data_IF_374966098246
#
_entry.id   IF_374966098246
#
_cell.length_a   1.000
_cell.length_b   1.000
_cell.length_c   1.000
_cell.angle_alpha   90.00
_cell.angle_beta   90.00
_cell.angle_gamma   90.00
#
_symmetry.space_group_name_H-M   'P 1'
#
loop_
_entity.id
_entity.type
_entity.pdbx_description
1 polymer ?
#
# COMPACT_ATOMS: atom_id res chain seq x y z
N UNK A 1 -33.39 3.00 -8.65
CA UNK A 1 -34.79 2.12 -8.71
C UNK A 1 -34.97 1.21 -7.96
N UNK A 2 -35.96 1.26 -6.76
CA UNK A 2 -36.48 0.43 -5.66
C UNK A 2 -37.91 -0.45 -6.51
N UNK A 3 -38.04 -1.59 -6.29
CA UNK A 3 -38.91 -2.38 -7.23
C UNK A 3 -39.88 -1.73 -8.34
N UNK A 4 -38.99 -1.38 -9.18
CA UNK A 4 -39.06 -0.31 -10.39
C UNK A 4 -39.27 0.81 -10.52
N UNK A 5 -39.44 1.04 -9.17
CA UNK A 5 -39.82 2.88 -9.34
C UNK A 5 -38.84 3.95 -9.46
N UNK A 6 -38.74 4.75 -10.06
CA UNK A 6 -38.22 6.16 -10.02
C UNK A 6 -37.86 6.60 -9.29
N UNK A 7 -36.91 7.05 -8.33
CA UNK A 7 -36.63 7.52 -7.41
C UNK A 7 -35.22 8.73 -7.50
N UNK A 8 -35.35 10.07 -7.34
CA UNK A 8 -34.03 10.84 -7.29
C UNK A 8 -33.72 10.99 -5.58
N UNK A 9 -32.48 11.34 -5.24
CA UNK A 9 -31.52 11.12 -4.20
C UNK A 9 -30.37 12.10 -3.82
N UNK A 10 -30.03 12.96 -3.12
CA UNK A 10 -28.69 13.30 -3.51
C UNK A 10 -27.77 12.38 -2.89
N UNK A 11 -26.87 11.87 -3.49
CA UNK A 11 -25.66 11.04 -3.23
C UNK A 11 -24.38 11.62 -2.87
N UNK A 12 -23.49 11.00 -2.11
CA UNK A 12 -22.29 11.49 -1.82
C UNK A 12 -21.04 10.55 -2.34
N UNK A 13 -19.96 11.14 -3.40
CA UNK A 13 -19.27 10.17 -3.95
C UNK A 13 -17.61 10.66 -3.43
N UNK A 14 -17.17 9.61 -3.49
CA UNK A 14 -15.65 10.17 -3.16
C UNK A 14 -15.08 10.78 -4.12
N UNK A 15 -14.14 11.61 -3.41
CA UNK A 15 -13.19 12.76 -4.48
C UNK A 15 -12.23 11.50 -4.85
N UNK A 16 -11.96 12.24 -6.20
CA UNK A 16 -10.66 11.36 -6.97
C UNK A 16 -10.10 12.31 -7.58
N UNK A 17 -8.63 12.70 -7.55
CA UNK A 17 -7.93 14.10 -8.23
C UNK A 17 -6.41 13.53 -8.60
N UNK A 18 -6.11 13.93 -9.26
CA UNK A 18 -4.33 13.89 -9.69
C UNK A 18 -3.61 14.16 -8.64
N UNK A 19 -2.48 13.03 -8.18
CA UNK A 19 -1.36 13.80 -7.83
C UNK A 19 -0.16 13.64 -8.07
N UNK A 20 0.77 14.84 -8.77
CA UNK A 20 2.06 14.19 -8.85
C UNK A 20 3.15 14.65 -8.13
N UNK A 21 4.01 13.19 -7.86
CA UNK A 21 4.94 13.11 -7.14
C UNK A 21 6.23 13.46 -7.71
N UNK A 22 6.61 14.27 -7.16
CA UNK A 22 8.65 15.12 -7.41
C UNK A 22 8.91 14.50 -6.71
N UNK A 23 10.72 14.33 -6.95
CA UNK A 23 11.80 14.41 -6.12
C UNK A 23 13.07 15.70 -6.37
N UNK A 24 13.34 16.19 -5.36
CA UNK A 24 14.16 16.84 -5.36
C UNK A 24 15.36 16.52 -4.59
N UNK A 25 16.72 16.60 -5.41
CA UNK A 25 17.83 16.01 -4.97
C UNK A 25 19.34 16.93 -4.89
N UNK A 26 20.24 17.32 -4.01
CA UNK A 26 21.20 17.97 -4.12
C UNK A 26 21.71 18.06 -5.57
N UNK A 27 22.28 19.16 -5.85
CA UNK A 27 22.58 19.14 -7.49
C UNK A 27 22.27 18.83 -8.44
N UNK A 28 20.70 18.69 -8.63
CA UNK A 28 20.00 18.08 -9.60
C UNK A 28 18.69 18.72 -9.54
N UNK A 29 17.55 19.28 -10.89
CA UNK A 29 16.96 19.37 -11.03
C UNK A 29 15.88 18.34 -10.77
N UNK A 30 14.88 19.47 -10.34
CA UNK A 30 13.30 18.55 -9.56
C UNK A 30 12.99 17.73 -10.79
N UNK A 31 12.77 16.62 -10.42
CA UNK A 31 12.30 15.78 -11.48
C UNK A 31 10.76 15.11 -10.81
N UNK A 32 9.84 14.98 -12.18
CA UNK A 32 8.49 14.42 -11.89
C UNK A 32 9.12 12.79 -12.01
N UNK A 33 8.36 12.18 -10.74
CA UNK A 33 8.91 10.38 -11.07
C UNK A 33 7.24 10.11 -11.32
N UNK A 34 6.06 10.12 -11.03
CA UNK A 34 4.67 9.98 -11.36
C UNK A 34 3.75 10.36 -10.86
N UNK A 35 2.46 10.24 -11.62
CA UNK A 35 0.95 11.26 -11.59
C UNK A 35 0.61 9.93 -11.33
N UNK A 36 -0.21 9.82 -9.96
CA UNK A 36 -1.82 8.70 -9.61
C UNK A 36 -3.14 9.96 -8.92
N UNK A 37 -3.80 8.58 -9.62
CA UNK A 37 -5.25 9.30 -9.23
C UNK A 37 -5.36 9.10 -7.83
N UNK A 38 -6.22 9.46 -6.79
CA UNK A 38 -6.17 9.74 -5.49
C UNK A 38 -7.40 10.50 -5.12
N UNK A 39 -7.67 9.62 -3.62
CA UNK A 39 -8.60 9.99 -2.56
C UNK A 39 -7.56 11.23 -2.08
N UNK A 40 -8.49 12.74 -2.04
CA UNK A 40 -7.34 13.96 -0.90
C UNK A 40 -6.68 13.41 0.24
N UNK A 41 -5.89 13.58 0.74
CA UNK A 41 -5.54 13.12 2.18
C UNK A 41 -4.44 12.48 2.35
N UNK A 42 -3.79 12.19 3.14
CA UNK A 42 -2.68 11.68 3.15
C UNK A 42 -1.57 11.94 2.29
N UNK A 43 -0.70 12.67 1.45
CA UNK A 43 -1.02 12.82 0.39
C UNK A 43 0.98 12.69 0.52
N UNK A 44 1.33 13.31 1.45
CA UNK A 44 2.54 12.72 1.80
C UNK A 44 3.07 11.61 2.09
N UNK A 45 2.58 10.99 2.84
CA UNK A 45 2.45 9.26 3.02
C UNK A 45 2.38 8.67 1.99
N UNK A 46 1.34 8.28 0.68
CA UNK A 46 1.51 8.63 -0.01
C UNK A 46 2.54 8.85 -1.11
N UNK A 47 3.50 9.80 -1.13
CA UNK A 47 4.59 10.16 -1.62
C UNK A 47 5.72 9.51 -1.48
N UNK A 48 5.56 9.49 -0.09
CA UNK A 48 6.79 8.71 0.19
C UNK A 48 6.97 7.49 0.33
N UNK A 49 5.65 7.00 0.83
CA UNK A 49 4.88 5.41 0.35
C UNK A 49 5.90 5.04 -1.13
N UNK A 50 5.08 5.38 -1.45
CA UNK A 50 5.16 5.20 -3.34
C UNK A 50 6.69 4.84 -3.39
N UNK A 51 7.07 5.87 -3.44
CA UNK A 51 8.89 5.96 -3.65
C UNK A 51 9.68 4.89 -3.12
N UNK A 52 8.96 4.63 -1.89
CA UNK A 52 9.89 3.47 -0.78
C UNK A 52 9.57 2.15 -1.34
N UNK A 53 8.18 2.07 -1.38
CA UNK A 53 7.66 0.55 -2.29
C UNK A 53 8.33 0.36 -3.65
N UNK A 54 8.68 1.63 -3.99
CA UNK A 54 8.90 0.90 -5.81
C UNK A 54 10.54 0.95 -5.75
N UNK A 55 11.18 0.86 -4.42
CA UNK A 55 12.23 0.95 -3.84
C UNK A 55 13.20 1.93 -4.76
N UNK A 56 12.59 3.19 -5.01
CA UNK A 56 13.29 4.14 -5.91
C UNK A 56 14.06 5.09 -4.54
N UNK A 57 13.53 5.02 -3.18
CA UNK A 57 14.29 5.67 -2.17
C UNK A 57 14.33 4.67 -0.81
N UNK A 58 15.09 4.83 -0.13
CA UNK A 58 15.40 4.30 1.90
C UNK A 58 14.81 5.46 2.74
N UNK A 59 14.53 4.90 3.63
CA UNK A 59 13.90 6.20 4.49
C UNK A 59 15.07 7.37 5.03
N UNK A 60 16.11 6.76 5.30
CA UNK A 60 17.36 7.83 5.57
C UNK A 60 17.45 8.83 4.21
N UNK A 61 17.28 8.75 3.20
CA UNK A 61 17.20 9.59 2.23
C UNK A 61 16.32 10.59 2.23
N UNK A 62 14.69 10.39 2.99
CA UNK A 62 14.02 11.40 3.15
C UNK A 62 14.46 12.91 3.96
N UNK A 63 14.78 13.66 3.19
CA UNK A 63 14.59 14.72 4.44
C UNK A 63 13.70 15.96 4.34
N UNK A 64 12.58 15.90 3.86
CA UNK A 64 11.61 16.88 3.90
C UNK A 64 10.37 16.18 2.57
N UNK A 65 8.97 16.15 3.12
CA UNK A 65 8.23 16.41 2.14
C UNK A 65 7.41 17.56 2.15
N UNK A 66 6.77 18.02 1.05
CA UNK A 66 6.30 19.36 1.16
C UNK A 66 4.91 19.93 -0.15
N UNK A 67 4.24 20.34 -0.36
CA UNK A 67 3.27 20.90 -1.88
C UNK A 67 4.43 20.99 -2.17
N UNK A 68 4.34 21.22 -3.48
CA UNK A 68 5.15 22.52 -4.23
C UNK A 68 4.56 23.83 -3.95
N UNK A 69 5.21 24.84 -4.00
CA UNK A 69 5.11 26.27 -3.64
C UNK A 69 4.14 26.50 -5.26
N UNK A 70 3.23 27.32 -4.91
CA UNK A 70 2.63 27.99 -6.85
C UNK A 70 3.21 29.01 -7.15
N UNK A 71 3.37 29.61 -8.27
CA UNK A 71 3.68 31.07 -8.70
C UNK A 71 2.81 31.92 -8.02
N UNK A 72 3.15 33.00 -7.53
CA UNK A 72 2.62 34.42 -7.18
C UNK A 72 1.62 35.00 -8.22
N UNK A 73 0.67 34.46 -7.41
CA UNK A 73 -0.89 34.77 -8.08
C UNK A 73 -1.52 33.47 -8.90
N UNK A 74 -1.13 32.23 -8.30
CA UNK A 74 -1.50 31.06 -9.04
C UNK A 74 -2.63 30.42 -7.64
N UNK A 75 -3.49 29.95 -7.58
CA UNK A 75 -4.36 29.11 -6.83
C UNK A 75 -3.51 27.56 -5.87
N UNK A 76 -3.17 27.38 -4.98
CA UNK A 76 -3.19 26.39 -4.31
C UNK A 76 -3.87 24.92 -5.02
N UNK A 77 -3.06 24.03 -5.79
CA UNK A 77 -4.67 23.19 -5.89
C UNK A 77 -4.09 21.75 -5.08
N UNK A 78 -3.01 21.72 -3.90
CA UNK A 78 -2.47 20.41 -3.43
C UNK A 78 -2.59 19.51 -4.14
N UNK A 79 -2.27 19.34 -5.44
CA UNK A 79 -1.48 18.35 -6.41
C UNK A 79 -0.70 17.35 -6.33
N UNK A 80 0.46 18.88 -6.26
CA UNK A 80 1.85 18.35 -6.27
C UNK A 80 2.89 18.25 -5.13
N UNK A 81 3.29 17.07 -5.17
CA UNK A 81 4.17 16.59 -3.69
C UNK A 81 5.54 16.44 -4.09
N UNK A 82 6.65 17.17 -3.08
CA UNK A 82 7.85 17.11 -3.50
C UNK A 82 8.60 16.44 -2.41
N UNK A 83 9.57 15.51 -2.26
CA UNK A 83 10.28 14.83 -1.56
C UNK A 83 11.50 14.93 -2.25
N UNK A 84 12.27 15.88 -0.91
CA UNK A 84 13.20 16.67 -1.06
C UNK A 84 14.31 15.33 -0.22
N UNK A 85 15.56 15.17 -1.03
CA UNK A 85 16.32 14.07 -0.73
C UNK A 85 17.54 14.57 0.21
N UNK A 86 18.01 13.54 0.67
CA UNK A 86 19.66 13.50 1.62
C UNK A 86 20.42 13.77 0.39
N UNK A 87 20.20 12.63 -0.62
CA UNK A 87 21.20 12.00 -1.58
C UNK A 87 21.17 12.10 -2.74
N UNK A 88 22.07 12.03 -4.19
CA UNK A 88 21.60 12.52 -5.58
C UNK A 88 20.19 10.92 -5.61
N UNK A 89 19.39 11.50 -6.20
CA UNK A 89 18.48 10.17 -7.24
C UNK A 89 18.96 9.72 -8.27
N UNK A 90 18.51 8.42 -8.56
CA UNK A 90 18.94 7.94 -10.05
C UNK A 90 17.84 7.99 -10.35
N UNK A 91 17.63 8.69 -11.23
CA UNK A 91 16.26 8.82 -12.42
C UNK A 91 16.51 7.51 -12.94
N UNK A 92 17.41 6.80 -13.62
CA UNK A 92 17.13 5.36 -14.62
C UNK A 92 17.06 4.71 -13.77
N UNK A 93 16.49 4.50 -12.30
CA UNK A 93 15.46 3.16 -11.90
C UNK A 93 14.35 3.31 -12.19
N UNK A 94 13.65 4.98 -12.34
CA UNK A 94 12.55 5.03 -12.34
C UNK A 94 11.92 4.99 -13.68
N UNK A 95 12.93 5.01 -14.65
CA UNK A 95 12.52 4.79 -16.08
C UNK A 95 12.52 3.09 -16.31
N UNK A 96 13.50 2.06 -15.48
CA UNK A 96 13.38 0.79 -15.29
C UNK A 96 12.00 0.45 -14.97
N UNK A 97 11.86 0.87 -13.91
CA UNK A 97 10.69 0.40 -13.09
C UNK A 97 9.31 1.08 -13.91
N UNK A 98 9.35 1.58 -14.71
CA UNK A 98 7.71 2.29 -15.18
C UNK A 98 7.91 1.61 -17.08
N UNK A 99 9.07 1.14 -17.29
CA UNK A 99 9.26 0.34 -18.54
C UNK A 99 8.58 -0.87 -18.31
N UNK A 100 8.73 -1.73 -17.09
CA UNK A 100 8.55 -2.69 -16.93
C UNK A 100 6.96 -3.22 -16.37
N UNK A 101 6.38 -2.24 -16.17
CA UNK A 101 4.51 -1.79 -15.57
C UNK A 101 4.10 -1.85 -16.83
N UNK A 102 4.26 -0.77 -18.17
CA UNK A 102 3.85 -0.62 -18.94
C UNK A 102 4.01 -1.77 -20.05
N UNK A 103 5.15 -2.36 -19.96
CA UNK A 103 4.70 -3.48 -21.81
C UNK A 103 4.29 -5.20 -21.01
N UNK A 104 2.95 -4.89 -21.80
CA UNK A 104 3.07 -6.20 -21.85
C UNK A 104 3.78 -7.46 -22.06
N UNK A 105 4.47 -7.75 -21.48
CA UNK A 105 5.34 -9.32 -21.74
C UNK A 105 6.63 -9.07 -20.56
N UNK A 106 6.87 -8.58 -19.41
CA UNK A 106 7.39 -8.74 -18.54
C UNK A 106 7.22 -10.31 -17.67
N UNK A 107 8.02 -11.03 -18.01
CA UNK A 107 7.93 -12.73 -17.46
C UNK A 107 8.05 -12.11 -15.92
N UNK A 108 7.34 -12.68 -15.23
CA UNK A 108 6.53 -12.88 -13.62
C UNK A 108 8.09 -13.08 -12.81
N UNK A 109 8.95 -13.76 -13.53
CA UNK A 109 9.92 -14.17 -13.18
C UNK A 109 11.17 -12.83 -12.98
N UNK A 110 11.31 -12.08 -14.04
CA UNK A 110 12.41 -11.15 -14.22
C UNK A 110 11.74 -10.06 -12.78
N UNK A 111 10.41 -9.92 -12.75
CA UNK A 111 9.77 -8.83 -11.30
C UNK A 111 10.05 -9.30 -10.13
N UNK A 112 10.00 -10.86 -9.92
CA UNK A 112 10.52 -11.08 -8.38
C UNK A 112 12.08 -11.31 -8.53
N UNK A 113 12.89 -11.23 -9.22
CA UNK A 113 14.08 -11.07 -9.32
C UNK A 113 14.06 -10.10 -8.88
N UNK A 114 13.24 -8.33 -9.48
CA UNK A 114 14.07 -7.14 -9.00
C UNK A 114 13.82 -6.72 -7.73
N UNK A 115 12.69 -7.69 -7.52
CA UNK A 115 12.43 -7.43 -5.95
C UNK A 115 13.42 -8.53 -4.52
N UNK A 116 14.17 -9.54 -5.24
CA UNK A 116 15.21 -9.72 -4.17
C UNK A 116 16.24 -9.01 -4.24
N UNK A 117 16.60 -8.17 -5.23
CA UNK A 117 17.58 -6.92 -4.93
C UNK A 117 16.80 -6.05 -4.14
N UNK A 118 15.73 -5.69 -3.23
CA UNK A 118 14.88 -4.71 -2.94
C UNK A 118 15.04 -4.64 -1.72
N UNK A 119 14.56 -6.30 -1.03
CA UNK A 119 14.53 -6.76 0.59
C UNK A 119 14.79 -7.64 0.71
N UNK A 120 15.27 -8.25 2.31
CA UNK A 120 15.03 -9.29 2.37
C UNK A 120 14.45 -10.37 2.69
N UNK A 121 14.28 -11.68 2.63
CA UNK A 121 13.56 -12.35 2.76
C UNK A 121 13.04 -12.20 4.18
N UNK A 122 11.80 -12.39 4.68
CA UNK A 122 11.17 -11.67 5.84
C UNK A 122 10.67 -13.27 6.70
N UNK A 123 11.95 -13.62 7.27
CA UNK A 123 12.09 -14.72 8.28
C UNK A 123 11.15 -14.91 9.58
N UNK A 124 10.97 -13.67 10.35
CA UNK A 124 10.77 -13.42 11.38
C UNK A 124 9.22 -12.72 11.12
N UNK A 125 8.17 -12.50 12.38
CA UNK A 125 7.16 -12.18 12.45
C UNK A 125 6.03 -12.88 13.40
N UNK A 126 4.98 -11.83 13.78
CA UNK A 126 4.15 -12.70 14.56
C UNK A 126 3.57 -13.81 14.13
N UNK A 127 3.26 -14.64 15.47
CA UNK A 127 2.38 -16.01 15.53
C UNK A 127 0.49 -15.37 15.59
N UNK A 128 0.26 -15.55 14.59
CA UNK A 128 -1.64 -15.25 15.15
C UNK A 128 -2.90 -16.28 14.99
N UNK A 129 -3.74 -16.13 15.75
CA UNK A 129 -4.84 -17.30 15.59
C UNK A 129 -5.73 -17.08 14.49
N UNK A 130 -6.52 -17.87 13.49
CA UNK A 130 -7.73 -17.74 12.67
C UNK A 130 -8.56 -16.73 13.30
N UNK A 131 -9.01 -17.29 14.33
CA UNK A 131 -9.96 -16.13 15.02
C UNK A 131 -9.19 -14.73 14.84
N UNK A 132 -8.21 -14.40 15.41
CA UNK A 132 -8.04 -12.57 14.94
C UNK A 132 -7.70 -12.16 13.72
N UNK A 133 -7.73 -13.09 12.32
CA UNK A 133 -7.22 -12.63 11.12
C UNK A 133 -8.69 -12.58 10.54
N UNK A 134 -9.73 -13.35 11.13
CA UNK A 134 -11.13 -13.53 11.16
C UNK A 134 -12.14 -12.32 11.38
N UNK A 135 -11.57 -11.01 12.47
CA UNK A 135 -11.85 -9.89 12.90
C UNK A 135 -11.08 -8.77 11.99
N UNK A 136 -10.37 -8.98 11.26
CA UNK A 136 -9.53 -7.77 10.59
C UNK A 136 -10.20 -7.02 9.76
N UNK A 137 -11.30 -7.94 9.10
CA UNK A 137 -11.93 -7.27 7.95
C UNK A 137 -12.91 -5.77 8.44
N UNK A 138 -13.16 -6.38 9.79
CA UNK A 138 -14.40 -6.00 10.35
C UNK A 138 -13.64 -4.44 11.40
N UNK A 139 -12.60 -5.08 11.48
CA UNK A 139 -11.81 -4.01 12.28
C UNK A 139 -10.94 -2.88 11.51
N UNK A 140 -10.92 -3.26 9.61
CA UNK A 140 -10.71 -2.66 9.03
C UNK A 140 -11.75 -1.45 8.31
N UNK A 141 -12.63 -2.41 8.64
CA UNK A 141 -13.87 -1.67 7.95
C UNK A 141 -14.88 -0.40 8.75
N UNK A 142 -14.44 -0.62 10.29
CA UNK A 142 -15.20 0.16 11.22
C UNK A 142 -14.33 1.34 11.62
N UNK A 143 -12.84 1.13 10.86
CA UNK A 143 -11.88 2.24 10.53
C UNK A 143 -12.37 3.49 9.31
N UNK A 144 -12.64 2.73 8.29
CA UNK A 144 -13.39 3.28 7.18
C UNK A 144 -14.15 4.22 7.00
N UNK A 145 -14.06 5.70 7.25
CA UNK A 145 -15.10 6.87 7.28
C UNK A 145 -15.54 7.44 6.04
N UNK A 146 -14.65 7.20 5.55
CA UNK A 146 -15.45 7.89 3.64
C UNK A 146 -15.98 7.03 2.92
N UNK A 147 -15.67 5.36 3.08
CA UNK A 147 -16.15 4.99 2.59
C UNK A 147 -17.42 4.17 2.75
N UNK A 148 -17.65 4.41 4.59
CA UNK A 148 -19.07 4.57 5.17
C UNK A 148 -19.97 5.52 4.19
N UNK A 149 -19.91 6.83 4.21
CA UNK A 149 -20.73 7.66 3.42
C UNK A 149 -20.78 7.38 2.11
N UNK A 150 -19.50 6.88 1.25
CA UNK A 150 -19.57 7.35 -0.31
C UNK A 150 -19.12 5.65 -0.99
N UNK A 151 -19.21 4.69 -0.37
CA UNK A 151 -19.41 3.32 -0.88
C UNK A 151 -17.91 2.90 -2.07
N UNK A 152 -16.93 3.93 -2.24
CA UNK A 152 -16.31 4.16 -3.71
C UNK A 152 -15.15 3.96 -3.14
N UNK A 153 -14.51 3.36 -1.59
CA UNK A 153 -12.91 3.52 -2.02
C UNK A 153 -12.24 1.75 -0.67
N UNK A 154 -10.97 2.02 -1.59
CA UNK A 154 -10.52 0.43 -0.46
C UNK A 154 -9.71 1.39 0.25
N UNK A 155 -9.29 0.56 1.36
CA UNK A 155 -8.70 0.50 2.87
C UNK A 155 -7.85 -0.29 2.50
N UNK A 156 -6.26 -0.38 3.17
CA UNK A 156 -5.42 -0.81 3.58
C UNK A 156 -5.08 -0.26 5.55
N UNK A 157 -5.14 -1.38 6.10
CA UNK A 157 -4.64 -1.34 7.53
C UNK A 157 -3.81 -1.93 8.06
N UNK A 158 -2.81 -1.33 9.17
CA UNK A 158 -1.96 -2.07 9.53
C UNK A 158 -2.02 -2.49 11.12
N UNK A 159 -1.85 -3.69 11.72
CA UNK A 159 -2.20 -4.17 12.93
C UNK A 159 -1.19 -4.68 13.67
N UNK A 160 -0.99 -4.51 15.14
CA UNK A 160 -0.13 -5.43 15.88
C UNK A 160 -0.97 -6.87 16.22
N UNK A 161 -0.30 -7.75 16.08
CA UNK A 161 -0.87 -9.21 16.47
C UNK A 161 -1.75 -9.32 17.94
N UNK A 162 -2.14 -8.12 18.93
CA UNK A 162 -2.51 -7.68 19.66
C UNK A 162 -3.84 -7.31 19.77
N UNK A 163 -4.41 -7.44 18.37
CA UNK A 163 -5.06 -5.97 17.78
C UNK A 163 -5.36 -5.21 17.47
N UNK A 164 -4.77 -4.19 17.92
CA UNK A 164 -4.37 -2.83 18.30
C UNK A 164 -4.31 -2.18 16.95
N UNK A 165 -5.03 -1.25 16.02
CA UNK A 165 -5.13 -0.74 15.38
C UNK A 165 -3.66 0.20 15.13
N UNK A 166 -2.35 0.35 14.34
CA UNK A 166 -1.75 0.98 14.10
C UNK A 166 -2.28 2.31 13.06
N UNK A 167 -2.65 1.90 12.14
CA UNK A 167 -2.90 2.48 11.05
C UNK A 167 -3.95 2.09 9.79
N UNK A 168 -5.03 3.18 9.64
CA UNK A 168 -5.87 3.02 8.96
C UNK A 168 -5.93 4.49 7.47
N UNK A 169 -5.75 3.78 5.97
CA UNK A 169 -5.91 4.42 4.97
C UNK A 169 -6.87 4.34 4.16
N UNK A 170 -7.69 5.24 3.85
CA UNK A 170 -8.44 5.05 2.49
C UNK A 170 -8.33 5.83 1.40
N UNK A 171 -8.60 4.54 0.13
CA UNK A 171 -7.91 5.80 -1.48
C UNK A 171 -8.91 4.70 -2.21
N UNK A 172 -9.06 5.76 -3.41
CA UNK A 172 -9.78 5.04 -4.38
C UNK A 172 -8.98 4.22 -5.17
N UNK A 173 -8.12 3.82 -5.01
CA UNK A 173 -6.58 3.31 -5.52
C UNK A 173 -6.34 2.37 -4.57
N UNK A 174 -6.46 0.66 -4.67
CA UNK A 174 -5.51 -0.21 -3.55
C UNK A 174 -4.30 -0.36 -3.20
N UNK A 175 -3.71 -0.06 -4.27
CA UNK A 175 -2.34 0.40 -4.03
C UNK A 175 -2.04 1.77 -3.55
N UNK A 176 -2.63 2.74 -3.53
CA UNK A 176 -2.20 3.92 -3.22
C UNK A 176 -2.66 3.74 -1.59
N UNK A 177 -3.71 3.21 -1.26
CA UNK A 177 -4.39 3.12 0.42
C UNK A 177 -2.92 2.47 1.26
N UNK A 178 -1.84 1.07 0.59
CA UNK A 178 -1.09 0.84 1.13
C UNK A 178 0.06 1.09 1.25
N UNK A 179 -0.19 2.29 -0.05
CA UNK A 179 1.23 3.13 0.33
C UNK A 179 1.30 4.59 1.07
N UNK A 180 0.26 4.83 1.47
CA UNK A 180 -0.28 6.07 2.67
C UNK A 180 0.23 5.10 4.16
N UNK A 181 -0.71 3.93 4.06
CA UNK A 181 -0.08 3.01 5.35
C UNK A 181 1.49 2.66 5.62
N UNK A 182 2.19 2.00 4.59
CA UNK A 182 3.14 2.36 4.74
C UNK A 182 4.12 3.33 5.19
N UNK A 183 4.10 4.66 3.82
CA UNK A 183 4.63 5.90 3.81
C UNK A 183 4.32 6.53 5.81
N UNK A 184 3.27 6.53 6.03
CA UNK A 184 3.02 7.03 7.56
C UNK A 184 4.15 6.32 8.39
N UNK A 185 4.42 4.98 8.23
CA UNK A 185 5.38 4.69 8.96
C UNK A 185 6.95 4.77 8.50
N UNK A 186 7.16 4.81 7.40
CA UNK A 186 8.21 5.46 7.00
C UNK A 186 8.84 6.75 7.24
N UNK A 187 7.34 7.69 7.44
CA UNK A 187 8.04 9.06 8.06
C UNK A 187 7.88 9.03 9.73
N UNK A 188 7.36 8.06 9.99
CA UNK A 188 7.91 8.10 11.54
C UNK A 188 8.84 7.23 12.00
N UNK A 189 9.71 6.68 10.92
CA UNK A 189 11.17 6.26 11.36
C UNK A 189 10.49 4.48 12.12
N UNK A 190 9.20 3.95 11.26
CA UNK A 190 9.37 2.67 12.06
C UNK A 190 9.26 1.39 11.56
N UNK A 191 10.26 1.55 10.21
CA UNK A 191 10.00 0.23 9.34
C UNK A 191 11.16 0.30 9.32
N UNK A 192 11.75 -1.32 9.07
CA UNK A 192 10.51 -2.47 8.92
C UNK A 192 9.62 -2.56 9.81
N UNK A 193 8.44 -3.39 9.05
CA UNK A 193 7.08 -3.82 10.08
C UNK A 193 7.22 -5.31 10.30
N UNK A 194 8.43 -5.55 10.97
CA UNK A 194 8.33 -7.05 11.28
C UNK A 194 7.04 -7.50 12.20
N UNK A 195 6.66 -6.81 13.19
CA UNK A 195 5.53 -6.94 14.40
C UNK A 195 4.29 -6.84 13.51
N UNK A 196 3.92 -6.44 12.52
CA UNK A 196 3.05 -5.69 11.72
C UNK A 196 2.01 -7.14 10.84
N UNK A 197 0.95 -6.51 10.89
CA UNK A 197 -0.24 -7.27 9.92
C UNK A 197 -0.39 -6.46 8.74
N UNK A 198 -0.62 -6.54 7.77
CA UNK A 198 -1.28 -5.93 6.63
C UNK A 198 -2.93 -6.02 6.35
N UNK A 199 -3.71 -5.40 6.33
CA UNK A 199 -5.30 -5.91 6.16
C UNK A 199 -5.60 -4.99 4.84
N UNK A 200 -6.04 -5.82 3.70
CA UNK A 200 -6.65 -4.88 2.72
C UNK A 200 -7.95 -5.44 2.38
N UNK A 201 -8.65 -4.21 1.75
CA UNK A 201 -10.20 -4.55 1.99
C UNK A 201 -10.33 -5.11 0.05
N UNK A 202 -8.98 -4.94 -0.64
CA UNK A 202 -9.60 -6.10 -1.83
C UNK A 202 -8.54 -7.51 -2.13
N UNK A 203 -8.78 -7.01 -3.41
CA UNK A 203 -7.30 -8.45 -4.38
C UNK A 203 -6.24 -8.21 -3.62
N UNK A 204 -5.42 -9.55 -3.23
CA UNK A 204 -3.87 -9.87 -2.94
C UNK A 204 -3.50 -9.84 -4.98
N UNK A 205 -3.04 -8.78 -5.03
CA UNK A 205 -2.02 -8.47 -6.15
C UNK A 205 -0.58 -8.77 -5.68
N UNK A 206 0.11 -9.10 -6.97
CA UNK A 206 1.58 -9.06 -6.90
C UNK A 206 2.28 -7.68 -6.57
N UNK A 207 1.95 -6.47 -6.87
CA UNK A 207 2.11 -5.44 -6.41
C UNK A 207 2.11 -5.15 -4.73
N UNK A 208 0.99 -5.60 -4.09
CA UNK A 208 0.55 -5.64 -2.88
C UNK A 208 1.49 -6.52 -2.15
N UNK A 209 1.75 -7.59 -2.60
CA UNK A 209 2.86 -8.25 -1.64
C UNK A 209 4.36 -7.75 -1.61
N UNK A 210 4.53 -7.26 -3.16
CA UNK A 210 5.71 -6.70 -3.37
C UNK A 210 5.76 -5.37 -2.37
N UNK A 211 5.17 -4.28 -2.12
CA UNK A 211 4.92 -3.11 -1.01
C UNK A 211 4.91 -3.35 -0.39
N UNK A 212 4.55 -4.75 0.25
CA UNK A 212 4.48 -5.40 1.85
C UNK A 212 5.97 -5.93 2.19
N UNK A 213 6.72 -6.88 1.23
CA UNK A 213 7.61 -7.55 0.88
C UNK A 213 9.10 -6.10 1.84
N UNK A 214 8.98 -5.06 1.07
CA UNK A 214 9.73 -4.11 1.03
C UNK A 214 9.49 -3.56 2.38
N UNK A 215 8.28 -3.49 2.29
CA UNK A 215 8.17 -2.78 4.09
C UNK A 215 8.71 -3.74 5.41
N UNK A 216 8.86 -4.83 4.81
CA UNK A 216 9.04 -6.02 5.60
C UNK A 216 7.63 -6.27 6.46
N UNK A 217 6.73 -6.75 5.95
CA UNK A 217 5.54 -6.81 6.46
C UNK A 217 5.05 -8.72 6.62
N UNK A 218 4.98 -9.91 7.90
CA UNK A 218 5.20 -10.68 7.61
C UNK A 218 4.03 -11.67 7.37
N UNK A 219 2.83 -10.97 7.24
CA UNK A 219 1.54 -11.29 7.39
C UNK A 219 0.98 -10.32 6.45
N UNK A 220 0.33 -10.87 4.95
CA UNK A 220 -0.68 -10.07 4.15
C UNK A 220 -1.79 -10.91 4.56
N UNK A 221 -3.36 -10.25 4.91
CA UNK A 221 -4.66 -10.68 4.80
C UNK A 221 -5.35 -9.71 3.67
N UNK A 222 -6.41 -10.73 3.14
CA UNK A 222 -7.37 -9.94 1.97
C UNK A 222 -8.81 -10.20 2.23
N UNK A 223 -9.50 -9.82 1.85
CA UNK A 223 -11.22 -10.08 1.86
C UNK A 223 -11.50 -10.97 0.60
N UNK A 224 -10.50 -10.97 -0.27
CA UNK A 224 -10.80 -11.69 -2.02
C UNK A 224 -9.25 -12.22 -2.30
N UNK A 225 -9.17 -12.62 -3.49
CA UNK A 225 -8.38 -13.73 -3.77
C UNK A 225 -7.32 -13.42 -3.87
N UNK A 226 -5.58 -14.26 -3.70
CA UNK A 226 -4.68 -13.86 -4.27
C UNK A 226 -4.73 -13.71 -5.45
N UNK A 227 -3.83 -13.59 -6.45
CA UNK A 227 -3.15 -13.54 -7.72
C UNK A 227 -2.04 -15.00 -7.62
N UNK A 228 -1.92 -15.30 -8.99
CA UNK A 228 -0.89 -16.97 -8.66
C UNK A 228 0.34 -16.11 -8.30
N UNK A 229 0.80 -14.99 -9.02
CA UNK A 229 2.06 -14.28 -8.78
C UNK A 229 2.25 -14.17 -7.87
N UNK A 230 1.03 -13.30 -6.46
CA UNK A 230 1.25 -13.40 -5.80
C UNK A 230 1.77 -14.18 -4.34
N UNK A 231 1.47 -15.72 -4.58
CA UNK A 231 1.41 -16.38 -3.61
C UNK A 231 2.81 -17.14 -4.43
N UNK A 232 3.73 -16.90 -5.49
CA UNK A 232 5.27 -17.35 -5.89
C UNK A 232 5.74 -16.37 -5.17
N UNK A 233 5.18 -14.76 -4.96
CA UNK A 233 6.68 -13.89 -4.25
C UNK A 233 5.90 -13.95 -2.33
N UNK A 234 4.71 -14.68 -2.37
CA UNK A 234 4.59 -14.47 -0.96
C UNK A 234 5.89 -15.87 -0.04
N UNK A 235 5.59 -16.99 -1.20
CA UNK A 235 6.73 -18.24 -0.77
C UNK A 235 7.78 -17.73 -0.88
N UNK A 236 8.51 -16.81 -1.63
CA UNK A 236 9.80 -16.66 -2.07
C UNK A 236 10.62 -16.20 -1.32
N UNK A 237 9.21 -15.13 -0.71
CA UNK A 237 9.89 -13.44 0.37
C UNK A 237 9.44 -14.34 1.69
N UNK A 238 8.83 -15.31 1.79
CA UNK A 238 8.48 -15.91 3.56
C UNK A 238 7.47 -15.08 4.03
N UNK A 239 6.65 -14.76 3.51
CA UNK A 239 5.56 -13.99 3.55
C UNK A 239 4.39 -15.11 3.71
N UNK A 240 3.58 -14.93 4.91
CA UNK A 240 2.16 -15.60 5.60
C UNK A 240 1.19 -14.77 4.31
N UNK A 241 0.49 -15.05 3.34
CA UNK A 241 -0.43 -15.27 2.63
C UNK A 241 -2.13 -15.49 3.03
N UNK A 242 -2.87 -14.77 3.35
CA UNK A 242 -4.49 -15.14 3.81
C UNK A 242 -5.57 -14.49 2.82
N UNK A 243 -5.77 -15.06 2.25
CA UNK A 243 -7.37 -14.37 1.44
C UNK A 243 -8.66 -15.41 1.89
N UNK A 244 -9.73 -14.74 1.08
CA UNK A 244 -11.29 -14.52 1.35
C UNK A 244 -11.47 -14.65 2.87
N UNK A 245 -10.53 -13.78 3.43
CA UNK A 245 -11.24 -13.59 4.90
C UNK A 245 -12.58 -12.82 4.99
N UNK A 246 -12.99 -13.61 5.17
CA UNK A 246 -15.05 -13.18 5.39
C UNK A 246 -16.16 -14.19 5.35
N UNK A 247 -16.85 -14.16 6.16
CA UNK A 247 -18.17 -15.16 6.36
C UNK A 247 -17.52 -16.07 7.40
N UNK A 248 -16.84 -16.07 8.50
CA UNK A 248 -16.11 -16.90 9.21
C UNK A 248 -15.65 -18.14 8.87
N UNK A 249 -14.60 -17.48 7.25
CA UNK A 249 -13.68 -18.16 6.85
C UNK A 249 -12.32 -17.43 6.04
N UNK A 250 -11.31 -18.78 5.96
CA UNK A 250 -10.21 -17.75 5.44
C UNK A 250 -9.47 -19.24 4.53
N UNK A 251 -7.94 -18.27 3.60
CA UNK A 251 -7.65 -19.23 3.01
C UNK A 251 -5.98 -19.06 3.44
N UNK A 252 -5.29 -20.03 3.92
CA UNK A 252 -3.67 -19.46 3.84
C UNK A 252 -2.84 -20.16 2.77
N UNK A 253 -2.61 -19.25 2.03
CA UNK A 253 -1.74 -19.45 0.89
C UNK A 253 -0.44 -19.95 0.76
N UNK A 254 0.37 -19.03 1.67
CA UNK A 254 1.51 -19.28 1.80
C UNK A 254 2.30 -19.19 3.28
N UNK A 255 2.84 -19.91 3.78
CA UNK A 255 4.07 -19.87 4.80
C UNK A 255 2.86 -19.87 5.96
N UNK A 256 2.14 -21.14 6.17
CA UNK A 256 1.24 -21.13 7.47
C UNK A 256 1.90 -21.35 8.77
N UNK A 257 3.02 -21.16 9.07
CA UNK A 257 3.91 -21.39 9.88
C UNK A 257 3.35 -20.45 11.10
N UNK A 258 2.63 -19.22 10.28
CA UNK A 258 2.28 -17.70 11.11
C UNK A 258 0.90 -17.59 11.51
N UNK A 259 0.20 -18.95 11.15
CA UNK A 259 -0.85 -19.25 11.83
C UNK A 259 -0.96 -20.03 12.82
N UNK A 260 -1.39 -20.14 14.04
CA UNK A 260 -1.59 -21.04 14.71
C UNK A 260 -2.62 -21.92 14.15
N UNK A 261 -2.28 -23.25 14.36
CA UNK A 261 -3.63 -24.44 14.85
C UNK A 261 -4.70 -24.33 15.56
N UNK A 262 -6.12 -24.20 15.40
CA UNK A 262 -7.31 -24.31 16.31
C UNK A 262 -6.82 -24.92 16.98
N UNK A 263 -6.93 -24.71 18.78
CA UNK A 263 -6.62 -25.23 19.50
C UNK A 263 -8.10 -25.80 19.41
N UNK A 264 -8.67 -27.36 19.68
CA UNK A 264 -9.70 -28.03 19.40
C UNK A 264 -10.58 -27.98 20.77
#
# INVERSE_FOLDING_TARGET
MNDGVRSERTDTLAAEEPLEIRVQAPGQDQQQVAVTMRTPGGDFELAVGFLFTEGLVVPADVKRVAYCDTMPGEDQHYNVVSVTLHRPFDSDRVKRNFYATSSCGVCGKAALEDIEVRCDVVSEGPVVTPEFLLRLPDALRNAQKVFARTGGLHAAGLFRADGSVVSVREDVGRHNAVDKVIGEQVLAGGVPLRDHILQVSGRLSFEIVQKAAVAGIPIVSAVSAPSSLAVEAGERFGMTLVGFVRDGRLNVYSRPERVAEAIS
#
